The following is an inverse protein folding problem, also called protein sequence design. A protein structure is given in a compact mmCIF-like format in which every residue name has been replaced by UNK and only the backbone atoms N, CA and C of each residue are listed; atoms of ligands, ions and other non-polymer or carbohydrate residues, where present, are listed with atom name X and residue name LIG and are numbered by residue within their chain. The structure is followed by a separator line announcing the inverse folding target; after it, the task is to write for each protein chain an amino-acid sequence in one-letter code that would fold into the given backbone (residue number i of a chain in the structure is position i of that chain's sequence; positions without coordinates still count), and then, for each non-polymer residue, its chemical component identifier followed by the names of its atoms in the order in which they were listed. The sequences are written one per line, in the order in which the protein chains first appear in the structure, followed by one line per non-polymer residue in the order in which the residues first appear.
data_IF_957135352811
#
_entry.id   IF_957135352811
#
_cell.length_a   1.000
_cell.length_b   1.000
_cell.length_c   1.000
_cell.angle_alpha   90.00
_cell.angle_beta   90.00
_cell.angle_gamma   90.00
#
_symmetry.space_group_name_H-M   'P 1'
#
loop_
_entity.id
_entity.type
_entity.pdbx_description
1 polymer ?
#
# COMPACT_ATOMS: atom_id res chain seq x y z
N UNK A 1 8.34 -10.94 9.94
CA UNK A 1 8.82 -9.66 9.56
C UNK A 1 7.89 -9.78 8.19
N UNK A 2 7.75 -7.97 8.33
CA UNK A 2 7.05 -7.41 7.55
C UNK A 2 7.02 -7.09 5.77
N UNK A 3 8.01 -8.05 5.49
CA UNK A 3 8.72 -8.52 3.87
C UNK A 3 8.20 -10.10 3.42
N UNK A 4 8.79 -10.29 2.55
CA UNK A 4 8.63 -11.86 2.05
C UNK A 4 9.99 -12.24 1.87
N UNK A 5 11.15 -11.39 1.98
CA UNK A 5 12.48 -12.02 1.86
C UNK A 5 12.91 -10.95 3.24
N UNK A 6 14.31 -12.22 3.73
CA UNK A 6 15.56 -11.33 4.06
C UNK A 6 15.91 -10.45 4.05
N UNK A 7 16.01 -9.01 4.56
CA UNK A 7 16.77 -7.77 4.24
C UNK A 7 18.42 -7.98 4.79
N UNK A 8 19.56 -7.71 3.92
CA UNK A 8 20.48 -7.77 4.33
C UNK A 8 20.89 -6.60 5.24
N UNK A 9 22.14 -6.35 5.58
CA UNK A 9 22.62 -5.47 6.83
C UNK A 9 22.77 -3.95 6.32
N UNK A 10 23.29 -4.02 4.84
CA UNK A 10 23.12 -3.00 4.40
C UNK A 10 21.60 -1.59 4.30
N UNK A 11 20.78 -2.77 3.87
CA UNK A 11 19.24 -2.66 3.39
C UNK A 11 18.66 -1.83 4.62
N UNK A 12 18.84 -2.45 5.95
CA UNK A 12 18.41 -2.16 7.24
C UNK A 12 19.30 -1.16 7.61
N UNK A 13 20.59 -0.94 8.20
CA UNK A 13 21.22 0.23 8.24
C UNK A 13 20.88 1.51 7.54
N UNK A 14 20.15 1.46 5.85
CA UNK A 14 19.62 2.43 5.17
C UNK A 14 18.23 2.73 6.09
N UNK A 15 17.45 1.64 6.54
CA UNK A 15 15.83 1.79 7.32
C UNK A 15 15.90 2.28 8.26
N UNK A 16 17.27 2.18 8.99
CA UNK A 16 17.59 2.97 10.40
C UNK A 16 18.28 4.24 10.27
N UNK A 17 18.53 4.74 9.45
CA UNK A 17 19.77 5.81 9.35
C UNK A 17 18.70 7.35 9.70
N UNK A 18 17.34 7.32 9.33
CA UNK A 18 16.97 8.22 10.06
C UNK A 18 16.43 8.31 11.57
N UNK A 19 16.68 7.38 12.33
CA UNK A 19 16.05 7.21 13.63
C UNK A 19 17.08 6.94 14.12
N UNK A 20 18.30 7.21 14.50
CA UNK A 20 19.34 7.18 15.18
C UNK A 20 19.43 7.65 16.48
N UNK A 21 18.60 9.03 16.63
CA UNK A 21 18.72 9.05 18.02
C UNK A 21 16.89 9.20 18.42
N UNK A 22 16.18 8.91 19.95
CA UNK A 22 14.66 8.85 20.34
C UNK A 22 14.23 9.89 19.67
N UNK A 23 15.03 10.92 19.50
CA UNK A 23 13.77 12.40 19.17
C UNK A 23 13.59 12.12 17.54
N UNK A 24 14.23 11.55 16.78
CA UNK A 24 13.65 11.39 15.64
C UNK A 24 12.75 10.36 15.94
N UNK A 25 12.59 9.29 16.09
CA UNK A 25 11.25 8.45 16.11
C UNK A 25 9.84 8.73 16.51
N UNK A 26 9.77 9.58 16.76
CA UNK A 26 9.01 10.32 17.41
C UNK A 26 7.14 9.92 16.30
N UNK A 27 7.66 10.51 14.84
CA UNK A 27 6.62 9.64 13.80
C UNK A 27 6.75 8.48 13.61
N UNK A 28 7.48 7.42 13.55
CA UNK A 28 6.99 5.88 13.86
C UNK A 28 6.61 5.71 15.12
N UNK A 29 6.54 6.49 16.18
CA UNK A 29 5.61 5.73 17.48
C UNK A 29 4.55 6.69 17.32
N UNK A 30 3.82 7.62 16.71
CA UNK A 30 2.92 8.43 16.52
C UNK A 30 2.14 7.34 15.97
N UNK A 31 2.62 7.61 14.48
CA UNK A 31 1.77 6.86 13.16
C UNK A 31 0.87 5.86 13.39
N UNK A 32 1.14 4.35 14.61
CA UNK A 32 0.46 3.87 14.82
C UNK A 32 -1.09 3.92 15.52
N UNK A 33 -0.50 4.79 16.41
CA UNK A 33 -2.01 5.45 16.96
C UNK A 33 -2.77 6.43 15.86
N UNK A 34 -2.46 6.36 15.08
CA UNK A 34 -3.61 6.82 13.96
C UNK A 34 -4.58 6.09 13.07
N UNK A 35 -3.91 4.96 12.91
CA UNK A 35 -4.61 4.18 12.40
C UNK A 35 -6.25 3.91 12.60
N UNK A 36 -7.18 4.15 12.05
CA UNK A 36 -8.51 4.13 12.48
C UNK A 36 -8.43 2.35 12.55
N UNK A 37 -9.13 2.35 13.97
CA UNK A 37 -9.48 0.88 14.23
C UNK A 37 -11.05 1.44 15.14
N UNK A 38 -11.71 0.45 14.88
CA UNK A 38 -13.31 0.45 15.32
C UNK A 38 -14.06 2.24 15.76
N UNK A 39 -13.72 2.95 14.83
CA UNK A 39 -13.64 4.29 14.91
C UNK A 39 -13.12 5.21 15.32
N UNK A 40 -11.71 4.62 15.89
CA UNK A 40 -10.81 5.09 16.37
C UNK A 40 -9.62 5.65 16.37
N UNK A 41 -8.39 6.77 15.68
CA UNK A 41 -8.87 7.88 16.46
C UNK A 41 -10.12 8.60 15.22
N UNK A 42 -11.38 9.45 15.75
CA UNK A 42 -12.62 9.71 15.45
C UNK A 42 -11.39 10.54 14.14
N UNK A 43 -10.72 11.63 14.01
CA UNK A 43 -10.11 12.33 13.20
C UNK A 43 -10.03 11.16 11.94
N UNK A 44 -8.92 10.69 12.44
CA UNK A 44 -8.59 9.40 10.89
C UNK A 44 -9.31 8.84 10.58
N UNK A 45 -9.91 8.20 11.46
CA UNK A 45 -11.34 7.33 10.92
C UNK A 45 -12.35 7.98 10.13
N UNK A 46 -12.66 9.56 9.99
CA UNK A 46 -13.60 10.52 9.12
C UNK A 46 -13.14 10.43 8.27
N UNK A 47 -11.89 11.20 7.95
CA UNK A 47 -10.99 11.31 6.42
C UNK A 47 -11.01 9.58 6.14
N UNK A 48 -10.83 8.55 6.62
CA UNK A 48 -10.53 7.23 6.00
C UNK A 48 -11.96 7.34 5.25
N UNK A 49 -13.25 7.35 5.84
CA UNK A 49 -14.16 7.27 6.02
C UNK A 49 -14.90 7.76 4.41
N UNK A 50 -14.35 9.16 4.47
CA UNK A 50 -14.54 10.22 3.53
C UNK A 50 -14.01 9.79 1.92
N UNK A 51 -13.10 9.01 2.25
CA UNK A 51 -12.07 9.05 0.97
C UNK A 51 -12.54 7.48 0.36
N UNK A 52 -12.83 6.36 0.90
CA UNK A 52 -13.93 5.09 1.46
C UNK A 52 -14.75 5.10 0.42
N UNK A 53 -15.50 6.04 0.35
CA UNK A 53 -16.68 6.54 0.01
C UNK A 53 -16.56 6.91 -1.48
N UNK A 54 -15.90 7.93 -1.58
CA UNK A 54 -15.67 8.69 -2.59
C UNK A 54 -14.71 8.01 -3.83
N UNK A 55 -14.32 7.07 -3.13
CA UNK A 55 -12.82 6.52 -4.30
C UNK A 55 -13.26 5.66 -5.25
N UNK A 56 -13.84 4.55 -4.65
CA UNK A 56 -15.04 3.23 -5.75
C UNK A 56 -15.99 4.15 -6.36
N UNK A 57 -16.20 5.29 -6.27
CA UNK A 57 -17.36 5.49 -7.28
C UNK A 57 -16.32 6.81 -8.34
N UNK A 58 -15.56 7.10 -8.18
CA UNK A 58 -14.57 8.09 -9.05
C UNK A 58 -13.79 7.91 -10.17
N UNK A 59 -14.22 8.64 -11.32
CA UNK A 59 -13.59 8.66 -12.64
C UNK A 59 -11.99 8.45 -12.43
N UNK A 60 -11.45 8.31 -11.38
CA UNK A 60 -9.63 8.64 -11.71
C UNK A 60 -9.53 7.31 -11.54
N UNK A 61 -8.38 7.04 -12.86
CA UNK A 61 -7.85 5.77 -12.97
C UNK A 61 -7.18 5.57 -11.99
N UNK A 62 -6.93 3.96 -11.62
CA UNK A 62 -6.73 3.59 -10.38
C UNK A 62 -5.56 2.53 -10.57
N UNK A 63 -4.85 1.96 -10.03
CA UNK A 63 -3.51 0.98 -10.52
C UNK A 63 -3.68 0.43 -8.87
N UNK A 64 -3.93 -0.86 -8.45
CA UNK A 64 -3.71 -1.51 -7.37
C UNK A 64 -2.85 -2.61 -7.49
N UNK A 65 -2.00 -3.21 -6.59
CA UNK A 65 -1.07 -3.92 -6.34
C UNK A 65 -1.46 -4.44 -5.01
N UNK A 66 -1.74 -6.03 -5.41
CA UNK A 66 -2.03 -6.96 -3.92
C UNK A 66 -0.93 -8.40 -4.37
N UNK A 67 -1.25 -9.18 -3.11
CA UNK A 67 -0.29 -10.09 -2.90
C UNK A 67 -1.18 -11.11 -2.05
N UNK A 68 -0.61 -12.47 -1.85
CA UNK A 68 -1.24 -13.55 -0.55
C UNK A 68 0.11 -13.82 0.08
N UNK A 69 -0.13 -13.73 1.40
CA UNK A 69 -1.30 -13.72 2.30
C UNK A 69 -1.91 -12.10 2.73
N UNK A 70 -0.96 -11.13 1.68
CA UNK A 70 -1.32 -9.62 2.43
C UNK A 70 -0.88 -9.65 4.07
N UNK A 71 -0.95 -8.52 4.05
CA UNK A 71 -1.06 -7.58 5.54
C UNK A 71 -2.34 -6.68 6.04
N UNK A 72 -2.13 -5.57 5.27
CA UNK A 72 -3.32 -4.70 5.58
C UNK A 72 -4.27 -4.78 4.69
N UNK A 73 -4.53 -5.32 3.23
CA UNK A 73 -5.39 -5.61 2.24
C UNK A 73 -4.72 -6.82 2.21
N UNK A 74 -6.47 -8.37 2.99
CA UNK A 74 -6.37 -9.80 2.34
C UNK A 74 -6.67 -9.83 1.43
N UNK A 75 -6.78 -11.26 0.89
CA UNK A 75 -7.48 -11.71 0.21
C UNK A 75 -8.87 -11.42 -0.30
N UNK A 76 -9.79 -11.03 0.37
CA UNK A 76 -11.30 -10.42 0.52
C UNK A 76 -11.42 -9.34 0.50
N UNK A 77 -10.52 -8.51 1.01
CA UNK A 77 -11.03 -7.29 0.87
C UNK A 77 -10.22 -7.00 -0.61
N UNK A 78 -9.20 -7.74 -1.18
CA UNK A 78 -8.76 -7.13 -2.75
C UNK A 78 -9.95 -7.94 -3.44
N UNK A 79 -10.05 -9.05 -3.23
CA UNK A 79 -11.51 -9.29 -3.85
C UNK A 79 -12.62 -8.20 -4.22
N UNK A 80 -13.00 -7.77 -3.18
CA UNK A 80 -13.99 -6.63 -3.06
C UNK A 80 -13.46 -5.50 -4.01
N UNK A 81 -12.38 -5.35 -3.44
CA UNK A 81 -12.32 -3.85 -3.95
C UNK A 81 -12.01 -4.14 -5.80
N UNK A 82 -11.82 -5.21 -6.03
CA UNK A 82 -11.52 -5.30 -7.94
C UNK A 82 -12.76 -5.33 -8.06
N UNK A 83 -13.49 -6.32 -7.50
CA UNK A 83 -15.22 -6.05 -8.16
C UNK A 83 -15.94 -4.81 -7.82
N UNK A 84 -16.06 -3.96 -7.47
CA UNK A 84 -16.47 -2.97 -6.97
C UNK A 84 -16.16 -1.49 -7.20
N UNK A 85 -14.72 -1.43 -7.43
CA UNK A 85 -14.09 0.38 -8.06
C UNK A 85 -13.94 0.46 -9.67
N UNK A 86 -14.37 1.34 -9.61
CA UNK A 86 -14.49 2.04 -11.19
C UNK A 86 -12.96 1.99 -11.26
N UNK A 87 -12.76 2.15 -12.57
CA UNK A 87 -11.55 2.30 -13.45
C UNK A 87 -10.37 1.90 -12.53
N UNK A 88 -10.20 1.00 -12.19
CA UNK A 88 -9.36 0.06 -11.24
C UNK A 88 -8.22 -1.23 -12.13
N UNK A 89 -7.05 -1.29 -12.14
CA UNK A 89 -6.44 -2.18 -12.89
C UNK A 89 -5.47 -2.46 -11.59
N UNK A 90 -5.72 -3.85 -11.47
CA UNK A 90 -5.19 -4.98 -10.39
C UNK A 90 -4.88 -5.89 -10.75
N UNK A 91 -3.33 -5.44 -10.20
CA UNK A 91 -2.50 -6.68 -10.45
C UNK A 91 -1.79 -7.86 -9.32
N UNK A 92 -2.07 -9.33 -9.40
CA UNK A 92 -1.65 -9.80 -8.47
C UNK A 92 -0.26 -10.37 -8.13
N UNK A 93 0.80 -9.63 -7.37
CA UNK A 93 2.21 -10.09 -7.06
C UNK A 93 2.41 -11.78 -6.39
N UNK A 94 1.48 -12.74 -6.87
CA UNK A 94 1.57 -13.60 -5.88
C UNK A 94 1.95 -13.54 -4.08
N UNK A 95 3.17 -13.95 -4.02
CA UNK A 95 3.48 -14.38 -2.49
C UNK A 95 3.83 -12.87 -1.75
N UNK A 96 3.43 -12.12 -0.69
CA UNK A 96 3.25 -11.05 -0.65
C UNK A 96 2.97 -10.45 0.82
N UNK A 97 3.80 -9.82 1.47
CA UNK A 97 3.19 -9.06 3.02
C UNK A 97 2.66 -7.59 2.90
N UNK A 98 3.54 -6.65 3.51
CA UNK A 98 3.17 -5.83 3.69
C UNK A 98 4.07 -4.90 3.01
N UNK A 99 5.59 -4.84 2.69
CA UNK A 99 6.32 -3.82 2.10
C UNK A 99 6.85 -4.96 0.73
N UNK A 100 5.66 -4.67 -0.11
CA UNK A 100 5.67 -5.53 -1.25
C UNK A 100 7.06 -4.65 -2.18
N UNK A 101 7.33 -3.64 -2.23
CA UNK A 101 8.35 -3.00 -2.89
C UNK A 101 9.76 -3.66 -2.37
N UNK A 102 9.52 -4.37 -1.33
CA UNK A 102 11.16 -5.44 -1.38
C UNK A 102 11.13 -6.95 -1.53
N UNK A 103 10.08 -7.36 -2.12
CA UNK A 103 9.57 -8.55 -2.88
C UNK A 103 8.85 -8.73 -4.16
N UNK A 104 8.63 -7.68 -4.79
CA UNK A 104 8.36 -7.52 -6.16
C UNK A 104 8.94 -5.60 -6.86
N UNK A 105 10.34 -5.85 -6.39
CA UNK A 105 10.25 -4.07 -6.69
C UNK A 105 10.32 -4.21 -8.69
N UNK A 106 10.54 -5.03 -9.52
CA UNK A 106 10.41 -5.24 -10.90
C UNK A 106 9.26 -5.23 -11.28
N UNK A 107 8.54 -6.32 -10.86
CA UNK A 107 6.42 -6.37 -11.32
C UNK A 107 6.47 -5.30 -10.75
N UNK A 108 6.48 -4.63 -9.08
CA UNK A 108 5.77 -3.06 -9.38
C UNK A 108 6.24 -1.96 -10.32
N UNK A 109 7.62 -1.90 -10.97
CA UNK A 109 7.65 -1.04 -11.54
C UNK A 109 7.23 -0.91 -13.14
N UNK A 110 7.65 -2.39 -13.60
CA UNK A 110 6.52 -2.29 -15.13
C UNK A 110 5.42 -2.60 -15.03
N UNK A 111 4.65 -2.55 -13.90
CA UNK A 111 3.36 -2.41 -13.91
C UNK A 111 2.81 -0.90 -13.37
N UNK A 112 3.22 -0.16 -13.19
CA UNK A 112 3.01 1.07 -13.43
C UNK A 112 3.45 1.78 -14.37
N UNK A 113 4.45 1.69 -15.11
CA UNK A 113 5.28 1.95 -16.52
C UNK A 113 4.03 1.55 -17.75
N UNK A 114 3.52 0.20 -17.90
CA UNK A 114 2.79 -0.44 -18.46
C UNK A 114 1.36 0.20 -18.56
N UNK A 115 0.84 0.48 -17.15
CA UNK A 115 -0.77 1.13 -16.57
C UNK A 115 -0.37 2.64 -17.20
N UNK A 116 0.82 3.26 -17.00
CA UNK A 116 0.67 4.80 -17.53
C UNK A 116 0.38 5.10 -18.80
N UNK A 117 0.92 4.22 -19.44
CA UNK A 117 1.23 4.33 -20.83
C UNK A 117 0.34 3.71 -21.37
N UNK A 118 -0.65 3.05 -21.45
CA UNK A 118 -1.83 2.09 -21.62
C UNK A 118 -3.09 3.43 -21.21
N UNK A 119 -2.90 4.01 -20.23
CA UNK A 119 -3.79 5.01 -19.54
C UNK A 119 -4.08 6.18 -20.09
N UNK A 120 -2.92 7.10 -20.15
CA UNK A 120 -2.58 8.15 -20.25
C UNK A 120 -1.88 8.83 -21.44
N UNK A 121 -0.90 8.00 -22.31
CA UNK A 121 -0.07 8.01 -23.59
C UNK A 121 -1.39 7.29 -24.60
N UNK A 122 -1.95 6.41 -24.34
CA UNK A 122 -2.41 5.74 -25.97
C UNK A 122 -1.84 5.45 -26.53
N UNK A 123 -1.19 4.25 -26.34
CA UNK A 123 -1.05 3.30 -26.91
C UNK A 123 -2.15 2.58 -27.90
#
# INVERSE_FOLDING_TARGET
MMTSRKLTQAEKDYYNAPYLKESDRKAVWVWPSQIAISGEPAFSHKIKSDYAAWLPTSAIPKLMFHARPGMIIKKGEAKKIIDTWQNLNAIDLGKGKHYLQESHPHEIGEGISKWFLKTFKGN
#
